data_IF_972392101468
#
_entry.id   IF_972392101468
#
_cell.length_a   1.000
_cell.length_b   1.000
_cell.length_c   1.000
_cell.angle_alpha   90.00
_cell.angle_beta   90.00
_cell.angle_gamma   90.00
#
_symmetry.space_group_name_H-M   'P 1'
#
loop_
_entity.id
_entity.type
_entity.pdbx_description
1 polymer ?
#
# COMPACT_ATOMS: atom_id res chain seq x y z
N UNK A 1 -17.61 -5.80 6.90
CA UNK A 1 -17.87 -4.34 7.36
C UNK A 1 -16.51 -3.67 7.32
N UNK A 2 -15.51 -4.34 8.00
CA UNK A 2 -14.16 -3.61 8.81
C UNK A 2 -13.34 -3.11 7.00
N UNK A 3 -13.95 -4.04 6.10
CA UNK A 3 -12.83 -3.49 4.70
C UNK A 3 -13.22 -2.91 4.20
N UNK A 4 -14.93 -1.99 4.34
CA UNK A 4 -15.23 -1.05 3.63
C UNK A 4 -15.13 0.25 4.31
N UNK A 5 -14.98 0.05 5.00
CA UNK A 5 -14.93 1.51 6.19
C UNK A 5 -13.41 2.04 6.00
N UNK A 6 -13.08 0.94 5.81
CA UNK A 6 -11.36 1.24 6.18
C UNK A 6 -10.75 1.96 4.69
N UNK A 7 -10.74 0.36 3.74
CA UNK A 7 -9.78 0.59 2.39
C UNK A 7 -10.99 1.74 1.46
N UNK A 8 -12.23 1.07 1.49
CA UNK A 8 -13.32 2.18 0.28
C UNK A 8 -12.85 3.62 0.89
N UNK A 9 -12.78 3.94 1.93
CA UNK A 9 -12.64 5.26 2.70
C UNK A 9 -11.16 5.43 2.12
N UNK A 10 -10.12 5.04 2.44
CA UNK A 10 -8.67 5.48 1.92
C UNK A 10 -8.74 5.48 0.48
N UNK A 11 -9.33 4.54 -0.48
CA UNK A 11 -9.30 4.71 -1.48
C UNK A 11 -10.14 6.13 -2.37
N UNK A 12 -11.24 6.06 -1.20
CA UNK A 12 -11.72 7.79 -1.92
C UNK A 12 -11.32 8.81 -1.80
N UNK A 13 -10.96 9.15 -0.74
CA UNK A 13 -9.80 9.92 -0.53
C UNK A 13 -8.33 10.29 -0.67
N UNK A 14 -8.03 8.88 -1.71
CA UNK A 14 -6.90 9.35 -2.61
C UNK A 14 -7.68 9.46 -3.98
N UNK A 15 -8.55 9.02 -4.45
CA UNK A 15 -9.06 9.96 -5.69
C UNK A 15 -9.71 11.48 -5.33
N UNK A 16 -10.21 11.62 -4.25
CA UNK A 16 -10.42 13.18 -4.21
C UNK A 16 -9.23 13.99 -4.09
N UNK A 17 -7.91 13.70 -3.02
CA UNK A 17 -6.84 14.22 -3.29
C UNK A 17 -6.12 14.02 -4.11
N UNK A 18 -5.83 13.28 -5.28
CA UNK A 18 -5.73 13.28 -7.16
C UNK A 18 -6.54 14.13 -7.79
N UNK A 19 -7.62 14.32 -7.69
CA UNK A 19 -8.23 15.42 -8.10
C UNK A 19 -8.02 16.96 -7.69
N UNK A 20 -8.03 17.35 -6.46
CA UNK A 20 -7.45 18.27 -5.99
C UNK A 20 -6.08 18.78 -6.77
N UNK A 21 -5.08 17.87 -6.80
CA UNK A 21 -3.69 18.03 -7.37
C UNK A 21 -3.93 18.00 -8.24
N UNK A 22 -4.70 17.92 -9.31
CA UNK A 22 -4.83 17.41 -10.90
C UNK A 22 -4.45 18.53 -11.35
N UNK A 23 -4.58 20.07 -11.17
CA UNK A 23 -4.09 21.24 -11.61
C UNK A 23 -3.07 21.73 -10.90
N UNK A 24 -1.88 20.84 -10.36
CA UNK A 24 -0.42 21.41 -9.69
C UNK A 24 0.38 21.73 -10.61
N UNK A 25 1.08 22.86 -11.07
CA UNK A 25 1.86 22.72 -12.04
C UNK A 25 3.50 21.87 -11.12
N UNK A 26 3.77 21.12 -12.70
CA UNK A 26 4.84 20.23 -11.66
C UNK A 26 5.36 19.27 -12.89
N UNK A 27 6.62 18.76 -12.59
CA UNK A 27 7.03 17.63 -13.87
C UNK A 27 6.32 16.09 -12.85
N UNK A 28 6.96 15.19 -13.33
CA UNK A 28 6.08 14.22 -12.87
C UNK A 28 7.03 13.47 -11.60
N UNK A 29 8.01 14.24 -11.86
CA UNK A 29 8.95 14.02 -10.18
C UNK A 29 8.50 14.64 -9.12
N UNK A 30 8.08 15.48 -9.42
CA UNK A 30 7.37 16.66 -7.68
C UNK A 30 6.16 15.95 -7.77
N UNK A 31 5.61 15.13 -8.94
CA UNK A 31 3.98 14.43 -8.56
C UNK A 31 4.47 13.48 -8.14
N UNK A 32 5.18 12.57 -7.88
CA UNK A 32 6.05 11.58 -7.37
C UNK A 32 6.55 11.66 -5.91
N UNK A 33 6.85 12.80 -5.80
CA UNK A 33 7.33 13.05 -4.44
C UNK A 33 5.82 13.72 -3.62
N UNK A 34 5.01 14.22 -3.94
CA UNK A 34 3.82 14.48 -3.54
C UNK A 34 3.18 13.07 -2.44
N UNK A 35 3.09 12.11 -3.87
CA UNK A 35 2.77 10.66 -3.40
C UNK A 35 3.06 10.57 -2.36
N UNK A 36 4.63 10.42 -2.64
CA UNK A 36 5.47 9.35 -1.31
C UNK A 36 5.09 10.55 0.47
N UNK A 37 4.80 11.82 -0.32
CA UNK A 37 4.65 12.54 1.34
C UNK A 37 3.42 12.41 1.56
N UNK A 38 2.61 12.48 0.72
CA UNK A 38 0.86 12.48 1.21
C UNK A 38 -0.02 11.38 1.35
N UNK A 39 -0.02 10.74 -0.07
CA UNK A 39 -0.50 9.25 0.48
C UNK A 39 0.23 7.95 0.63
N UNK A 40 1.37 7.70 0.78
CA UNK A 40 1.95 6.60 1.66
C UNK A 40 2.00 6.76 3.04
N UNK A 41 2.05 7.87 3.74
CA UNK A 41 1.60 7.42 5.17
C UNK A 41 0.71 7.24 5.38
N UNK A 42 -0.74 7.80 4.77
CA UNK A 42 -2.17 7.22 5.02
C UNK A 42 -1.97 6.00 4.80
N UNK A 43 -1.80 5.29 3.63
CA UNK A 43 -1.86 3.73 3.09
C UNK A 43 -0.71 3.01 4.09
N UNK A 44 0.18 3.60 4.37
CA UNK A 44 0.92 2.69 5.69
C UNK A 44 0.12 2.83 7.30
N UNK A 45 -0.60 3.81 7.52
CA UNK A 45 -1.53 4.21 8.41
C UNK A 45 -2.67 2.68 8.53
N UNK A 46 -3.31 3.02 7.36
CA UNK A 46 -4.54 2.24 7.47
C UNK A 46 -4.12 0.30 7.12
N UNK A 47 -2.78 0.14 6.75
CA UNK A 47 -2.02 -1.03 6.63
C UNK A 47 -2.04 -1.56 7.90
N UNK A 48 -1.15 -0.87 8.89
CA UNK A 48 -0.47 -0.98 10.28
C UNK A 48 -2.43 -1.52 11.04
N UNK A 49 -3.29 -0.29 10.90
CA UNK A 49 -4.27 -0.46 11.71
C UNK A 49 -5.05 -1.40 11.46
N UNK A 50 -4.96 -2.26 10.22
CA UNK A 50 -5.89 -3.48 9.78
C UNK A 50 -5.39 -4.76 9.09
N UNK A 51 -4.69 -5.21 9.82
CA UNK A 51 -3.92 -6.49 8.67
C UNK A 51 -4.63 -7.54 7.84
N UNK A 52 -5.75 -6.96 7.30
CA UNK A 52 -6.86 -7.79 6.70
C UNK A 52 -6.06 -8.05 5.16
N UNK A 53 -6.30 -9.41 4.50
CA UNK A 53 -6.11 -9.54 3.17
C UNK A 53 -6.96 -8.78 2.07
N UNK A 54 -6.26 -7.80 1.51
CA UNK A 54 -6.51 -6.97 0.48
C UNK A 54 -6.81 -8.10 -0.89
N UNK A 55 -7.55 -7.76 -1.25
CA UNK A 55 -7.54 -8.07 -3.08
C UNK A 55 -6.69 -7.70 -3.87
N UNK A 56 -6.07 -8.32 -4.99
CA UNK A 56 -5.32 -7.82 -6.01
C UNK A 56 -5.30 -6.51 -6.91
N UNK A 57 -6.82 -6.62 -6.74
CA UNK A 57 -7.82 -5.75 -7.61
C UNK A 57 -7.34 -4.39 -6.89
N UNK A 58 -7.67 -4.11 -6.11
CA UNK A 58 -7.30 -3.05 -5.25
C UNK A 58 -6.01 -2.00 -4.94
N UNK A 59 -5.18 -3.07 -5.18
CA UNK A 59 -3.59 -2.26 -5.06
C UNK A 59 -3.66 -1.60 -6.89
N UNK A 60 -4.01 -2.98 -7.82
CA UNK A 60 -4.01 -2.91 -9.29
C UNK A 60 -5.26 -1.16 -9.32
N UNK A 61 -5.97 -1.17 -8.95
CA UNK A 61 -6.94 0.31 -8.69
C UNK A 61 -6.02 1.71 -8.58
N UNK A 62 -5.92 1.22 -7.41
CA UNK A 62 -4.85 2.55 -6.75
C UNK A 62 -3.72 2.40 -7.53
N UNK A 63 -2.93 1.81 -7.90
CA UNK A 63 -1.88 2.17 -8.67
C UNK A 63 -1.93 2.94 -10.10
N UNK A 64 -2.88 2.46 -10.91
CA UNK A 64 -3.94 3.04 -11.69
C UNK A 64 -4.23 4.38 -11.42
N UNK A 65 -5.27 5.12 -10.28
CA UNK A 65 -5.24 5.85 -10.12
C UNK A 65 -3.99 6.63 -9.38
N UNK A 66 -3.29 6.70 -9.19
CA UNK A 66 -1.88 7.35 -8.75
C UNK A 66 -1.00 7.51 -10.19
N UNK A 67 -0.75 6.81 -10.90
CA UNK A 67 -0.46 6.83 -12.46
C UNK A 67 -1.04 7.99 -12.89
N UNK A 68 -2.13 7.29 -13.51
CA UNK A 68 -2.89 8.60 -13.84
C UNK A 68 -2.80 10.07 -13.72
N UNK A 69 -2.30 10.33 -11.92
CA UNK A 69 -2.24 11.50 -11.49
C UNK A 69 -0.72 12.01 -11.59
N UNK A 70 0.28 11.17 -11.57
CA UNK A 70 1.86 11.38 -12.00
C UNK A 70 1.81 11.81 -13.48
N UNK A 71 1.28 11.29 -14.46
CA UNK A 71 1.26 11.64 -16.26
C UNK A 71 0.18 12.42 -16.58
N UNK A 72 -0.34 12.94 -15.39
CA UNK A 72 -1.56 14.05 -16.43
C UNK A 72 -2.39 13.83 -16.66
N UNK A 73 -3.13 12.12 -16.26
CA UNK A 73 -4.09 11.52 -17.35
C UNK A 73 -3.45 11.50 -18.51
N UNK A 74 -2.47 11.52 -19.29
CA UNK A 74 -1.71 11.17 -20.40
C UNK A 74 -1.68 9.71 -20.32
N UNK A 75 -1.19 9.28 -21.83
CA UNK A 75 -1.26 7.70 -21.90
C UNK A 75 -0.31 7.17 -21.09
N UNK A 76 -0.31 6.58 -19.94
CA UNK A 76 0.61 6.24 -18.77
C UNK A 76 0.98 4.59 -18.90
N UNK A 77 0.73 4.30 -19.58
CA UNK A 77 1.15 2.46 -19.86
C UNK A 77 2.14 2.61 -20.96
N UNK A 78 2.41 3.16 -21.81
CA UNK A 78 3.49 3.48 -22.99
C UNK A 78 5.14 4.12 -21.61
N UNK A 79 4.47 4.95 -20.76
CA UNK A 79 5.57 5.30 -20.12
C UNK A 79 5.78 4.55 -18.82
N UNK A 80 5.33 4.31 -18.52
CA UNK A 80 5.51 3.11 -16.90
C UNK A 80 6.32 2.55 -17.47
N UNK A 81 5.88 1.42 -18.59
CA UNK A 81 6.87 0.31 -18.78
C UNK A 81 8.58 1.09 -19.28
N UNK A 82 8.72 2.04 -19.98
CA UNK A 82 9.79 2.68 -20.07
C UNK A 82 10.43 3.26 -19.35
N UNK A 83 10.10 3.78 -17.99
CA UNK A 83 10.25 4.12 -16.80
C UNK A 83 10.82 2.86 -15.66
N UNK A 84 9.84 1.88 -15.83
CA UNK A 84 10.88 0.87 -15.04
C UNK A 84 11.55 -0.17 -15.75
N UNK A 85 11.89 -0.03 -17.01
CA UNK A 85 13.04 -0.55 -17.65
C UNK A 85 14.61 0.41 -17.21
N UNK A 86 14.10 1.63 -16.94
CA UNK A 86 15.33 2.74 -16.92
C UNK A 86 15.51 2.99 -15.37
N UNK A 87 14.62 3.01 -14.93
CA UNK A 87 14.68 3.49 -13.14
C UNK A 87 15.95 2.20 -12.02
N UNK A 88 15.57 1.07 -12.77
CA UNK A 88 16.39 0.22 -11.72
C UNK A 88 17.98 0.79 -11.50
N UNK A 89 18.80 1.89 -12.06
CA UNK A 89 19.61 2.53 -11.76
C UNK A 89 19.75 3.40 -10.80
N UNK A 90 18.60 4.13 -10.37
CA UNK A 90 18.58 4.94 -9.22
C UNK A 90 17.81 4.92 -8.28
N UNK A 91 18.37 4.23 -7.50
CA UNK A 91 17.63 3.65 -5.87
C UNK A 91 16.83 5.12 -5.00
N UNK A 92 16.82 6.39 -5.54
CA UNK A 92 16.08 7.15 -4.75
C UNK A 92 14.89 7.72 -5.57
N UNK A 93 14.72 7.68 -7.11
CA UNK A 93 13.51 7.87 -7.84
C UNK A 93 12.41 7.06 -8.01
N UNK A 94 12.52 5.84 -7.20
CA UNK A 94 11.62 4.59 -7.79
C UNK A 94 9.99 4.99 -7.07
N UNK A 95 9.15 4.73 -8.47
CA UNK A 95 7.58 5.19 -8.15
C UNK A 95 7.24 4.13 -6.33
N UNK A 96 6.63 4.63 -6.07
CA UNK A 96 6.38 3.50 -4.63
C UNK A 96 5.31 2.74 -4.61
N UNK A 97 5.97 1.32 -4.40
CA UNK A 97 4.93 0.13 -4.19
C UNK A 97 4.00 0.19 -3.30
N UNK A 98 2.77 0.09 -3.70
CA UNK A 98 1.94 0.04 -2.22
C UNK A 98 1.78 -1.23 -1.83
N UNK A 99 2.12 -2.46 -2.83
CA UNK A 99 1.41 -3.76 -2.63
C UNK A 99 2.70 -4.62 -1.91
N UNK A 100 3.84 -3.37 -1.81
CA UNK A 100 5.47 -4.01 -1.65
C UNK A 100 5.25 -3.52 0.01
N UNK A 101 5.09 -1.86 0.32
CA UNK A 101 4.94 -1.60 1.29
C UNK A 101 3.80 -2.29 2.16
N UNK A 102 2.60 -2.72 1.95
CA UNK A 102 1.83 -3.60 2.48
C UNK A 102 2.36 -5.33 2.77
N UNK A 103 3.01 -5.62 1.95
CA UNK A 103 3.81 -6.47 2.56
C UNK A 103 4.43 -6.86 3.73
N UNK A 104 5.08 -5.87 3.63
CA UNK A 104 6.03 -5.23 4.74
C UNK A 104 5.89 -4.49 6.00
N UNK A 105 4.72 -4.30 5.38
CA UNK A 105 4.08 -3.72 7.12
C UNK A 105 2.96 -4.81 7.49
N UNK A 106 2.55 -6.05 7.44
CA UNK A 106 2.06 -7.41 7.79
C UNK A 106 3.18 -8.13 8.16
N UNK A 107 3.88 -7.83 7.54
CA UNK A 107 5.47 -8.82 8.01
C UNK A 107 5.79 -7.75 9.50
N UNK A 108 6.22 -6.86 9.29
CA UNK A 108 6.64 -6.43 10.42
C UNK A 108 5.43 -6.64 11.89
N UNK A 109 3.78 -6.24 11.78
CA UNK A 109 2.68 -6.33 12.36
C UNK A 109 2.76 -7.46 12.85
N UNK A 110 3.03 -8.58 11.99
CA UNK A 110 2.98 -10.35 12.28
C UNK A 110 4.44 -10.32 13.32
N UNK A 111 5.47 -9.90 12.98
CA UNK A 111 6.64 -10.38 13.76
C UNK A 111 6.62 -9.75 15.51
N UNK A 112 6.32 -8.28 15.07
CA UNK A 112 5.50 -8.11 16.79
C UNK A 112 4.49 -8.43 17.41
N UNK A 113 3.61 -8.77 16.77
CA UNK A 113 2.37 -9.88 17.43
C UNK A 113 3.04 -11.08 18.03
N UNK A 114 3.88 -11.91 17.36
CA UNK A 114 4.42 -13.26 17.53
C UNK A 114 5.80 -12.66 18.62
N UNK A 115 6.17 -11.65 18.71
CA UNK A 115 6.89 -11.46 19.94
C UNK A 115 6.73 -11.62 21.21
N UNK A 116 5.50 -10.73 21.45
CA UNK A 116 4.70 -10.50 22.20
C UNK A 116 4.03 -11.57 23.09
N UNK A 117 3.83 -12.47 22.29
CA UNK A 117 3.05 -14.21 22.33
C UNK A 117 3.84 -14.68 23.85
N UNK A 118 5.18 -14.30 23.92
CA UNK A 118 5.65 -14.88 25.08
C UNK A 118 5.13 -14.69 26.77
N UNK A 119 4.72 -13.30 26.39
CA UNK A 119 4.28 -12.71 27.57
C UNK A 119 2.84 -12.78 28.42
N UNK A 120 2.11 -13.09 27.69
CA UNK A 120 0.47 -13.31 27.95
C UNK A 120 -0.04 -13.93 27.87
N UNK A 121 -0.76 -14.29 29.58
CA UNK A 121 -1.72 -15.90 29.78
C UNK A 121 -2.99 -15.75 29.07
N UNK A 122 -3.17 -15.14 27.94
CA UNK A 122 -4.59 -15.57 27.09
C UNK A 122 -4.25 -15.72 25.84
N UNK A 123 -2.99 -17.63 25.97
CA UNK A 123 -2.78 -17.75 24.91
C UNK A 123 -3.33 -18.80 24.53
N UNK A 124 -4.13 -19.45 25.73
CA UNK A 124 -5.26 -20.84 25.84
C UNK A 124 -6.23 -21.16 25.04
N UNK A 125 -6.76 -20.00 24.51
CA UNK A 125 -7.94 -20.07 23.58
C UNK A 125 -7.48 -19.74 22.63
N UNK A 126 -6.69 -18.94 21.97
CA UNK A 126 -6.71 -19.30 20.24
C UNK A 126 -5.03 -19.60 19.80
N UNK A 127 -4.14 -20.67 20.88
CA UNK A 127 -3.45 -20.84 20.23
C UNK A 127 -3.37 -22.39 19.25
N UNK A 128 -4.75 -23.00 19.40
CA UNK A 128 -4.76 -24.13 18.59
C UNK A 128 -5.30 -23.87 17.48
N UNK A 129 -5.69 -22.66 16.54
CA UNK A 129 -6.34 -22.27 15.41
C UNK A 129 -5.01 -21.96 14.47
N UNK A 130 -4.21 -20.80 15.15
CA UNK A 130 -3.44 -20.40 14.19
C UNK A 130 -2.17 -19.58 14.27
N UNK A 131 -0.96 -21.19 13.00
CA UNK A 131 -0.01 -20.71 12.98
C UNK A 131 0.66 -19.67 12.10
N UNK A 132 1.74 -19.13 12.78
CA UNK A 132 2.72 -18.23 11.73
C UNK A 132 2.34 -18.56 10.23
N UNK A 133 2.57 -19.46 9.63
CA UNK A 133 2.82 -20.06 8.87
C UNK A 133 1.24 -20.01 7.85
N UNK A 134 -0.09 -20.37 8.64
CA UNK A 134 -1.05 -20.24 8.03
C UNK A 134 -1.68 -18.93 8.52
N UNK A 135 -1.18 -17.97 8.87
CA UNK A 135 -1.65 -16.62 8.93
C UNK A 135 -0.99 -15.98 7.57
N UNK A 136 0.53 -16.09 7.41
CA UNK A 136 1.09 -16.05 6.12
C UNK A 136 0.20 -16.27 4.82
N UNK A 137 -0.25 -17.21 5.08
CA UNK A 137 -0.96 -17.98 3.98
C UNK A 137 -1.91 -17.38 3.49
N UNK A 138 -2.91 -16.74 4.84
CA UNK A 138 -3.99 -15.81 4.61
C UNK A 138 -3.72 -14.54 3.92
N UNK A 139 -2.32 -13.72 3.97
CA UNK A 139 -2.41 -12.88 3.78
C UNK A 139 -1.68 -12.70 2.60
N UNK A 140 -1.18 -13.29 2.09
CA UNK A 140 -0.02 -13.31 1.14
C UNK A 140 0.04 -14.42 -0.20
N UNK A 141 -1.35 -15.43 0.50
CA UNK A 141 -1.79 -16.39 -1.02
C UNK A 141 -2.70 -15.84 -1.42
#
# INVERSE_FOLDING_TARGET
ELYGENYRKLMKEIEEDTKKWKNIPGSWIRRIHIIKISLLPKAIYTFNAIPIKIAPAFFSKLEQTVLKFVWNHKNWFILYSKMNLKNNRVGGLTFPNFKTTYKATAIKTLWYVHKDRHTNQWNGIESLEISPYAYGRLIFN
#
